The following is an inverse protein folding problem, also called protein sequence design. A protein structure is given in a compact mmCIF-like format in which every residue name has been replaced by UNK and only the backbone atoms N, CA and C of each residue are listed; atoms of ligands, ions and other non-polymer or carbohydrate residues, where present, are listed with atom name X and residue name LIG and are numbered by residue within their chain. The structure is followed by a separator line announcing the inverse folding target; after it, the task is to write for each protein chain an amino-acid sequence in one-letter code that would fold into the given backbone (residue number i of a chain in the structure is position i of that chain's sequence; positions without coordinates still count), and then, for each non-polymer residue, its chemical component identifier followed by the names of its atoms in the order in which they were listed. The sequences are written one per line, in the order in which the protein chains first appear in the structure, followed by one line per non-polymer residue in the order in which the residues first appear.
data_IF_567208193029
#
_entry.id   IF_567208193029
#
_cell.length_a   1.000
_cell.length_b   1.000
_cell.length_c   1.000
_cell.angle_alpha   90.00
_cell.angle_beta   90.00
_cell.angle_gamma   90.00
#
_symmetry.space_group_name_H-M   'P 1'
#
loop_
_entity.id
_entity.type
_entity.pdbx_description
1 polymer ?
#
# COMPACT_ATOMS: atom_id res chain seq x y z
N UNK A 1 -24.85 -17.03 13.38
CA UNK A 1 -24.05 -15.82 14.43
C UNK A 1 -22.73 -15.19 13.18
N UNK A 2 -22.43 -13.88 13.08
CA UNK A 2 -21.60 -13.36 11.98
C UNK A 2 -20.29 -14.05 12.73
N UNK A 3 -19.04 -14.63 12.65
CA UNK A 3 -17.74 -15.09 12.69
C UNK A 3 -16.82 -13.74 13.05
N UNK A 4 -17.30 -12.92 12.79
CA UNK A 4 -16.99 -11.29 13.93
C UNK A 4 -17.25 -11.48 15.49
N UNK A 5 -18.33 -11.29 15.01
CA UNK A 5 -19.45 -11.79 16.89
C UNK A 5 -18.61 -12.54 17.73
N UNK A 6 -17.47 -13.91 17.17
CA UNK A 6 -17.10 -14.92 17.46
C UNK A 6 -15.25 -14.71 18.13
N UNK A 7 -15.20 -13.42 17.94
CA UNK A 7 -13.40 -12.91 17.55
C UNK A 7 -12.77 -13.98 16.63
N UNK A 8 -13.28 -14.24 15.53
CA UNK A 8 -12.92 -14.79 14.18
C UNK A 8 -12.53 -13.77 13.32
N UNK A 9 -11.23 -13.93 12.90
CA UNK A 9 -10.60 -13.25 11.50
C UNK A 9 -10.84 -14.51 10.11
N UNK A 10 -11.50 -14.19 9.30
CA UNK A 10 -11.64 -14.63 8.37
C UNK A 10 -10.77 -13.46 6.91
N UNK A 11 -10.34 -14.93 6.51
CA UNK A 11 -9.39 -14.37 5.25
C UNK A 11 -9.27 -14.92 3.90
N UNK A 12 -9.74 -14.64 2.79
CA UNK A 12 -9.64 -15.06 1.32
C UNK A 12 -8.04 -14.59 0.67
N UNK A 13 -7.62 -15.85 0.17
CA UNK A 13 -6.32 -14.98 -0.32
C UNK A 13 -5.54 -16.36 -1.63
N UNK A 14 -4.95 -16.08 -2.59
CA UNK A 14 -4.68 -16.59 -3.77
C UNK A 14 -5.70 -16.95 -4.71
N UNK A 15 -6.51 -15.93 -4.92
CA UNK A 15 -7.95 -15.81 -5.77
C UNK A 15 -7.16 -15.05 -6.87
N UNK A 16 -8.08 -15.35 -8.07
CA UNK A 16 -8.16 -14.77 -8.92
C UNK A 16 -9.11 -13.49 -9.50
N UNK A 17 -8.35 -12.42 -9.63
CA UNK A 17 -9.45 -10.74 -9.60
C UNK A 17 -10.32 -10.84 -9.96
N UNK A 18 -10.60 -12.11 -10.75
CA UNK A 18 -12.75 -12.26 -11.01
C UNK A 18 -13.34 -12.33 -10.06
N UNK A 19 -12.37 -12.77 -8.94
CA UNK A 19 -13.27 -13.04 -8.20
C UNK A 19 -13.62 -12.25 -7.16
N UNK A 20 -12.75 -10.74 -6.91
CA UNK A 20 -13.38 -9.71 -6.49
C UNK A 20 -14.05 -8.94 -7.36
N UNK A 21 -14.37 -8.84 -8.63
CA UNK A 21 -15.43 -8.43 -9.22
C UNK A 21 -16.86 -8.90 -8.49
N UNK A 22 -16.55 -10.40 -8.61
CA UNK A 22 -17.70 -10.95 -8.09
C UNK A 22 -18.54 -10.66 -6.90
N UNK A 23 -17.41 -10.44 -5.40
CA UNK A 23 -17.92 -10.14 -4.47
C UNK A 23 -18.60 -8.75 -4.33
N UNK A 24 -18.18 -7.88 -5.40
CA UNK A 24 -18.39 -6.04 -5.20
C UNK A 24 -19.73 -6.37 -6.13
N UNK A 25 -19.73 -7.56 -7.21
CA UNK A 25 -21.51 -7.31 -7.67
C UNK A 25 -22.32 -8.04 -6.93
N UNK A 26 -21.95 -8.91 -5.57
CA UNK A 26 -23.10 -9.58 -4.70
C UNK A 26 -23.34 -8.64 -3.70
N UNK A 27 -22.63 -7.42 -3.38
CA UNK A 27 -22.17 -6.66 -2.42
C UNK A 27 -21.84 -7.01 -1.29
N UNK A 28 -20.52 -7.06 -1.32
CA UNK A 28 -19.59 -8.20 -0.41
C UNK A 28 -18.29 -7.78 -0.43
N UNK A 29 -18.37 -5.59 -1.11
CA UNK A 29 -17.05 -4.95 -1.39
C UNK A 29 -16.57 -4.58 0.22
N UNK A 30 -17.01 -4.71 1.05
CA UNK A 30 -16.42 -4.55 2.65
C UNK A 30 -15.95 -6.23 3.24
N UNK A 31 -15.65 -7.17 2.49
CA UNK A 31 -14.81 -7.56 2.78
C UNK A 31 -13.21 -7.40 1.80
N UNK A 32 -13.27 -6.67 1.01
CA UNK A 32 -12.14 -6.44 0.27
C UNK A 32 -11.72 -5.23 1.12
N UNK A 33 -13.00 -4.02 1.26
CA UNK A 33 -12.33 -2.47 2.19
C UNK A 33 -11.82 -2.82 2.81
N UNK A 34 -12.38 -3.78 3.93
CA UNK A 34 -11.94 -4.33 5.56
C UNK A 34 -10.47 -5.51 5.50
N UNK A 35 -9.96 -5.37 4.53
CA UNK A 35 -8.74 -6.55 4.20
C UNK A 35 -8.55 -7.47 4.35
N UNK A 36 -10.30 -8.19 4.43
CA UNK A 36 -10.10 -9.85 4.69
C UNK A 36 -9.76 -10.73 3.14
N UNK A 37 -9.70 -9.78 2.25
CA UNK A 37 -9.10 -10.01 0.96
C UNK A 37 -7.45 -9.93 1.03
N UNK A 38 -6.75 -10.68 0.57
CA UNK A 38 -5.81 -10.60 0.17
C UNK A 38 -4.87 -11.09 -0.86
N UNK A 39 -4.24 -10.54 -1.45
CA UNK A 39 -3.65 -11.06 -3.17
C UNK A 39 -2.58 -12.47 -2.49
N UNK A 40 -2.10 -12.65 -1.43
CA UNK A 40 -1.18 -13.95 -1.43
C UNK A 40 -1.34 -14.44 0.02
N UNK A 41 -1.08 -15.51 0.17
CA UNK A 41 -1.41 -16.07 1.99
C UNK A 41 -0.22 -15.48 2.67
N UNK A 42 0.52 -15.09 2.26
CA UNK A 42 1.60 -14.10 3.31
C UNK A 42 1.29 -13.32 3.73
N UNK A 43 0.64 -12.59 3.01
CA UNK A 43 0.14 -10.85 3.18
C UNK A 43 -1.22 -11.40 3.56
N UNK A 44 -1.97 -11.91 4.04
CA UNK A 44 -2.72 -12.29 4.86
C UNK A 44 -2.58 -13.10 6.15
N UNK A 45 -1.35 -13.61 6.25
CA UNK A 45 -0.93 -14.25 7.30
C UNK A 45 -0.02 -12.92 7.88
N UNK A 46 0.55 -11.77 7.13
CA UNK A 46 1.27 -10.89 7.77
C UNK A 46 -0.12 -9.42 8.37
N UNK A 47 -1.39 -9.88 8.08
CA UNK A 47 -1.98 -9.18 8.94
C UNK A 47 -3.05 -9.84 9.45
N UNK A 48 -2.62 -11.01 10.03
CA UNK A 48 -3.26 -11.40 11.23
C UNK A 48 -2.12 -12.02 12.16
N UNK A 49 -0.81 -11.08 12.31
CA UNK A 49 0.09 -11.02 12.51
C UNK A 49 1.05 -12.06 12.89
N UNK A 50 1.34 -12.64 11.97
CA UNK A 50 2.22 -13.80 11.63
C UNK A 50 3.08 -13.53 10.76
N UNK A 51 4.40 -13.43 11.31
CA UNK A 51 5.89 -13.35 10.37
C UNK A 51 6.72 -14.14 10.12
N UNK A 52 7.59 -14.47 9.27
CA UNK A 52 8.32 -15.21 8.57
C UNK A 52 9.63 -15.14 9.86
N UNK A 53 10.50 -16.32 10.28
CA UNK A 53 9.66 -17.58 9.48
C UNK A 53 8.88 -17.99 9.83
N UNK A 54 7.49 -18.83 8.95
CA UNK A 54 6.66 -19.20 9.82
C UNK A 54 7.07 -20.30 10.48
N UNK A 55 6.33 -20.81 12.08
CA UNK A 55 6.51 -22.09 12.58
C UNK A 55 5.36 -22.65 12.95
N UNK A 56 5.95 -23.88 11.97
CA UNK A 56 4.74 -25.10 11.94
C UNK A 56 5.01 -26.19 13.65
N UNK A 57 3.78 -26.92 14.23
CA UNK A 57 3.88 -27.03 15.39
C UNK A 57 4.14 -28.99 14.99
N UNK A 58 4.91 -29.30 15.44
CA UNK A 58 5.22 -30.83 15.10
C UNK A 58 6.17 -31.24 13.98
N UNK A 59 6.74 -29.68 13.38
CA UNK A 59 7.74 -30.64 11.89
C UNK A 59 9.08 -29.54 12.36
N UNK A 60 9.98 -30.77 12.17
CA UNK A 60 11.64 -29.79 12.60
C UNK A 60 11.65 -28.93 11.81
N UNK A 61 12.47 -27.99 12.10
CA UNK A 61 12.92 -26.68 11.17
C UNK A 61 13.75 -26.86 10.31
N UNK A 62 13.90 -28.19 10.10
CA UNK A 62 14.79 -28.70 8.93
C UNK A 62 14.79 -28.97 8.12
N UNK A 63 13.23 -29.12 7.75
CA UNK A 63 12.74 -28.83 6.69
C UNK A 63 13.09 -27.45 5.90
N UNK A 64 14.20 -27.14 5.03
CA UNK A 64 14.28 -25.88 4.67
C UNK A 64 13.14 -25.28 4.13
N UNK A 65 12.51 -24.67 4.84
CA UNK A 65 12.04 -23.94 4.10
C UNK A 65 12.83 -22.65 3.92
N UNK A 66 11.93 -22.14 2.00
CA UNK A 66 12.82 -21.23 1.62
C UNK A 66 13.14 -20.14 2.70
N UNK A 67 14.88 -19.95 2.91
CA UNK A 67 15.55 -18.93 3.77
C UNK A 67 14.95 -17.38 3.06
N UNK A 68 13.57 -17.46 3.16
CA UNK A 68 13.25 -15.59 3.01
C UNK A 68 14.00 -15.09 4.63
N UNK A 69 15.21 -14.85 4.46
CA UNK A 69 15.58 -13.89 5.80
C UNK A 69 14.77 -12.33 5.72
N UNK A 70 14.23 -12.55 6.87
CA UNK A 70 14.01 -11.01 7.23
C UNK A 70 12.16 -10.77 7.02
N UNK A 71 12.22 -9.61 7.44
CA UNK A 71 10.73 -8.84 7.70
C UNK A 71 10.35 -8.79 6.03
N UNK A 72 10.88 -9.21 5.15
CA UNK A 72 10.95 -8.66 3.37
C UNK A 72 9.59 -9.04 2.95
N UNK A 73 9.04 -8.67 2.16
CA UNK A 73 7.96 -9.52 0.92
C UNK A 73 8.53 -10.39 0.28
N UNK A 74 8.30 -11.28 -0.48
CA UNK A 74 8.74 -11.62 -1.59
C UNK A 74 9.08 -10.85 -2.89
N UNK A 75 10.29 -10.99 -3.39
CA UNK A 75 10.26 -9.97 -4.77
C UNK A 75 8.60 -10.23 -5.26
N UNK A 76 7.80 -10.85 -5.49
CA UNK A 76 6.63 -11.22 -6.47
C UNK A 76 5.75 -9.95 -5.44
N UNK A 77 6.18 -10.32 -4.61
CA UNK A 77 4.63 -9.10 -3.47
C UNK A 77 5.39 -8.13 -3.28
N UNK A 78 6.37 -7.48 -3.42
CA UNK A 78 7.03 -6.34 -3.61
C UNK A 78 6.00 -5.75 -4.85
N UNK A 79 6.31 -6.52 -6.01
CA UNK A 79 5.83 -6.03 -7.68
C UNK A 79 4.32 -6.00 -7.62
N UNK A 80 3.69 -6.69 -6.77
CA UNK A 80 2.30 -6.64 -6.38
C UNK A 80 1.35 -5.02 -6.87
N UNK A 81 0.35 -5.04 -7.49
CA UNK A 81 -0.48 -4.29 -8.17
C UNK A 81 -2.03 -4.26 -6.84
N UNK A 82 -1.56 -4.76 -5.59
CA UNK A 82 -2.52 -5.23 -4.91
C UNK A 82 -3.92 -4.28 -5.16
N UNK A 83 -4.17 -3.00 -5.35
CA UNK A 83 -5.35 -1.75 -5.91
C UNK A 83 -6.17 -2.70 -6.68
N UNK A 84 -5.24 -2.64 -8.48
CA UNK A 84 -6.19 -3.00 -9.19
C UNK A 84 -6.17 -4.47 -9.32
N UNK A 85 -5.43 -5.75 -8.20
CA UNK A 85 -5.96 -7.08 -8.27
C UNK A 85 -7.26 -6.59 -7.63
N UNK A 86 -7.36 -5.96 -6.37
CA UNK A 86 -8.67 -6.15 -5.31
C UNK A 86 -9.88 -5.41 -6.23
N UNK A 87 -9.60 -4.16 -6.45
CA UNK A 87 -10.85 -3.04 -6.97
C UNK A 87 -10.71 -3.33 -8.79
N UNK A 88 -9.79 -3.33 -9.69
CA UNK A 88 -10.07 -3.61 -11.20
C UNK A 88 -10.19 -2.17 -11.50
N UNK A 89 -11.11 -1.79 -12.23
CA UNK A 89 -11.50 -0.32 -12.89
C UNK A 89 -11.50 0.80 -11.47
N UNK A 90 -12.00 0.28 -10.54
CA UNK A 90 -12.22 1.49 -9.60
C UNK A 90 -10.89 1.59 -8.75
N UNK A 91 -9.51 1.02 -8.82
CA UNK A 91 -8.55 1.36 -8.16
C UNK A 91 -8.28 2.55 -7.81
N UNK A 92 -7.99 3.35 -9.00
CA UNK A 92 -7.62 5.07 -8.75
C UNK A 92 -8.51 5.79 -7.78
N UNK A 93 -9.98 5.39 -7.82
CA UNK A 93 -11.05 6.40 -7.43
C UNK A 93 -10.85 5.47 -5.74
N UNK A 94 -10.85 4.32 -5.17
CA UNK A 94 -10.86 3.35 -3.82
C UNK A 94 -9.10 4.35 -3.40
N UNK A 95 -8.05 4.13 -4.36
CA UNK A 95 -7.23 5.22 -3.75
C UNK A 95 -7.11 6.61 -3.21
N UNK A 96 -7.89 6.98 -4.09
CA UNK A 96 -7.99 8.23 -3.96
C UNK A 96 -9.28 8.08 -2.34
N UNK A 97 -9.68 7.63 -2.20
CA UNK A 97 -10.49 7.54 -1.02
C UNK A 97 -9.69 7.26 0.31
N UNK A 98 -8.74 6.38 0.35
CA UNK A 98 -8.03 6.42 1.17
C UNK A 98 -6.95 7.36 1.80
N UNK A 99 -6.63 7.85 0.66
CA UNK A 99 -5.57 9.20 0.57
C UNK A 99 -6.33 10.55 1.57
N UNK A 100 -8.05 10.30 1.57
CA UNK A 100 -8.35 11.31 2.45
C UNK A 100 -8.27 10.68 3.75
N UNK A 101 -8.80 9.56 4.23
CA UNK A 101 -8.69 8.78 5.08
C UNK A 101 -7.63 9.09 6.03
N UNK A 102 -6.40 8.83 5.31
CA UNK A 102 -5.29 9.03 5.63
C UNK A 102 -5.19 10.37 6.31
N UNK A 103 -5.06 11.25 5.52
CA UNK A 103 -4.99 12.94 6.05
C UNK A 103 -6.14 13.40 7.19
N UNK A 104 -6.97 12.49 7.21
CA UNK A 104 -7.98 12.30 8.23
C UNK A 104 -7.80 12.21 9.63
N UNK A 105 -7.33 10.90 9.25
CA UNK A 105 -6.54 10.03 10.66
C UNK A 105 -5.29 10.98 11.29
N UNK A 106 -4.61 11.87 10.41
CA UNK A 106 -3.51 11.83 11.05
C UNK A 106 -4.06 13.04 12.23
N UNK A 107 -4.17 12.21 13.70
CA UNK A 107 -4.24 13.02 14.74
C UNK A 107 -2.60 13.47 15.72
N UNK A 108 -1.43 13.82 15.66
CA UNK A 108 -0.88 14.63 16.39
C UNK A 108 0.31 15.26 15.82
N UNK A 109 0.83 16.60 16.54
CA UNK A 109 1.45 17.87 15.86
C UNK A 109 2.49 17.88 16.20
N UNK A 110 3.90 17.32 15.51
CA UNK A 110 5.18 17.08 15.71
C UNK A 110 5.61 18.65 14.45
N UNK A 111 5.77 20.16 14.51
CA UNK A 111 6.60 20.91 14.15
C UNK A 111 7.98 20.35 13.78
N UNK A 112 8.16 19.32 13.68
CA UNK A 112 9.91 19.21 13.59
C UNK A 112 9.64 17.64 12.26
N UNK A 113 10.88 17.76 11.53
CA UNK A 113 10.27 17.24 10.05
C UNK A 113 10.63 15.66 10.18
N UNK A 114 11.36 15.80 10.97
CA UNK A 114 11.88 13.92 11.40
C UNK A 114 10.45 13.38 12.21
N UNK A 115 9.66 13.89 12.89
CA UNK A 115 8.35 13.88 13.92
C UNK A 115 7.39 13.80 12.31
N UNK A 116 7.26 14.66 11.76
CA UNK A 116 6.07 14.40 10.57
C UNK A 116 6.26 13.37 9.50
N UNK A 117 7.83 12.87 9.14
CA UNK A 117 8.27 11.71 8.62
C UNK A 117 7.31 10.49 8.88
N UNK A 118 8.10 10.77 10.37
CA UNK A 118 7.15 9.37 11.44
C UNK A 118 5.41 9.22 11.31
N UNK A 119 5.13 10.31 11.42
CA UNK A 119 3.89 10.58 11.49
C UNK A 119 3.07 9.84 10.39
N UNK A 120 3.80 10.36 9.07
CA UNK A 120 3.17 10.36 7.37
C UNK A 120 3.50 8.61 7.45
N UNK A 121 4.59 8.21 7.69
CA UNK A 121 5.03 6.83 7.62
C UNK A 121 3.76 5.64 8.48
N UNK A 122 3.59 6.53 10.06
CA UNK A 122 2.56 5.74 10.29
C UNK A 122 1.22 5.82 9.93
N UNK A 123 0.99 6.88 9.23
CA UNK A 123 -1.01 7.17 9.01
C UNK A 123 -0.33 6.08 7.53
N UNK A 124 0.56 6.19 6.78
CA UNK A 124 0.45 5.36 5.38
C UNK A 124 0.51 3.25 6.02
N UNK A 125 1.30 3.19 7.23
CA UNK A 125 1.02 2.11 7.60
C UNK A 125 0.06 1.41 8.37
N UNK A 126 -0.99 2.54 8.75
CA UNK A 126 -2.34 2.12 9.23
C UNK A 126 -3.49 2.75 8.44
N UNK A 127 -3.43 2.90 7.13
CA UNK A 127 -4.24 3.40 5.94
C UNK A 127 -4.64 1.82 5.75
N UNK A 128 -6.44 1.88 6.59
CA UNK A 128 -7.00 0.93 6.82
C UNK A 128 -7.16 -0.23 6.64
N UNK A 129 -6.34 -0.45 5.51
CA UNK A 129 -7.01 -1.76 4.35
C UNK A 129 -5.98 -3.18 4.23
N UNK A 130 -4.65 -2.41 4.29
CA UNK A 130 -4.04 -3.46 4.18
C UNK A 130 -2.61 -3.34 4.94
N UNK A 131 -2.64 -4.41 5.83
CA UNK A 131 -1.01 -4.30 6.49
C UNK A 131 0.48 -4.72 5.33
N UNK A 132 1.00 -3.43 5.28
CA UNK A 132 1.92 -3.53 4.28
C UNK A 132 1.41 -3.58 3.10
N UNK A 133 1.98 -2.16 1.91
CA UNK A 133 1.46 -2.28 0.59
C UNK A 133 2.43 -2.78 -0.05
N UNK A 134 2.34 -3.09 -1.36
CA UNK A 134 3.57 -3.67 -2.27
C UNK A 134 4.43 -1.92 -2.75
N UNK A 135 5.85 -1.98 -3.04
CA UNK A 135 6.00 -1.38 -3.22
C UNK A 135 5.81 -0.39 -4.63
N UNK A 136 4.81 -1.29 -5.31
CA UNK A 136 4.19 -0.20 -6.39
C UNK A 136 2.73 0.59 -6.22
N UNK A 137 2.19 -0.31 -5.32
CA UNK A 137 0.98 0.59 -4.86
C UNK A 137 1.07 1.98 -3.30
N UNK A 138 2.61 1.69 -2.65
CA UNK A 138 2.76 2.48 -2.05
C UNK A 138 3.50 3.63 -2.66
N UNK A 139 4.02 3.71 -4.01
CA UNK A 139 4.90 4.66 -4.68
C UNK A 139 3.24 5.15 -5.04
N UNK A 140 2.35 5.04 -5.85
CA UNK A 140 1.06 5.32 -6.19
C UNK A 140 0.39 6.26 -5.27
N UNK A 141 0.54 5.72 -3.50
CA UNK A 141 -0.22 6.09 -2.47
C UNK A 141 0.76 7.56 -2.56
N UNK A 142 2.21 7.52 -2.44
CA UNK A 142 2.73 8.74 -1.53
C UNK A 142 2.27 9.68 -3.27
N UNK A 143 2.53 9.00 -4.56
CA UNK A 143 2.14 9.89 -5.37
C UNK A 143 1.18 11.07 -5.34
N UNK A 144 0.00 10.45 -4.60
CA UNK A 144 -1.49 10.88 -4.70
C UNK A 144 -1.25 11.69 -3.21
N UNK A 145 -1.06 11.61 -2.00
CA UNK A 145 -0.41 12.11 -1.09
C UNK A 145 0.25 13.62 -1.64
N UNK A 146 1.51 13.51 -2.38
CA UNK A 146 2.02 14.43 -2.59
C UNK A 146 1.45 15.67 -3.55
N UNK A 147 0.19 15.34 -4.65
CA UNK A 147 -1.27 16.06 -4.81
C UNK A 147 -2.02 16.62 -4.23
N UNK A 148 -2.20 16.40 -2.98
CA UNK A 148 -2.78 17.01 -1.40
C UNK A 148 -1.70 17.46 -0.32
N UNK A 149 -0.77 17.44 -0.56
CA UNK A 149 0.34 17.90 0.27
C UNK A 149 0.00 19.54 1.02
N UNK A 150 -0.81 20.19 -0.06
CA UNK A 150 -0.99 21.34 0.81
C UNK A 150 -2.41 21.34 2.35
N UNK A 151 -2.96 19.75 2.01
CA UNK A 151 -4.06 19.62 2.89
C UNK A 151 -3.44 18.79 4.23
N UNK A 152 -2.30 17.75 3.69
CA UNK A 152 -1.06 17.27 4.64
C UNK A 152 -0.43 18.28 5.54
N UNK A 153 0.11 19.41 5.02
CA UNK A 153 1.05 19.92 5.14
C UNK A 153 -0.05 20.57 6.67
N UNK A 154 -0.97 21.10 6.33
CA UNK A 154 -1.96 21.92 7.00
C UNK A 154 -2.22 21.10 8.15
N UNK A 155 -2.95 19.53 8.23
CA UNK A 155 -3.05 19.18 9.26
C UNK A 155 -1.81 18.80 9.92
N UNK A 156 -0.63 18.10 10.03
CA UNK A 156 0.39 18.16 10.63
C UNK A 156 1.55 19.61 10.76
N UNK A 157 0.70 20.42 10.11
CA UNK A 157 1.43 22.26 10.92
C UNK A 157 2.63 21.96 10.64
N UNK A 158 3.14 21.87 9.27
CA UNK A 158 4.05 21.88 8.32
C UNK A 158 4.20 22.70 7.07
N UNK A 159 5.01 23.05 6.10
CA UNK A 159 5.14 23.51 5.24
C UNK A 159 4.55 22.45 4.11
N UNK A 160 4.40 22.75 2.80
CA UNK A 160 4.36 21.73 1.83
C UNK A 160 5.34 21.51 0.70
N UNK A 161 6.49 22.01 0.90
CA UNK A 161 8.31 22.21 0.71
C UNK A 161 8.58 20.81 1.28
N UNK A 162 8.36 20.75 3.11
CA UNK A 162 8.80 19.81 3.20
C UNK A 162 7.67 18.41 3.14
N UNK A 163 6.62 18.56 3.13
CA UNK A 163 5.62 17.55 3.16
C UNK A 163 6.32 16.61 1.81
N UNK A 164 6.50 17.62 0.43
CA UNK A 164 6.95 17.66 -1.20
C UNK A 164 8.47 16.24 -0.64
N UNK A 165 9.19 17.08 0.02
CA UNK A 165 10.48 16.83 0.50
C UNK A 165 10.44 14.68 1.49
N UNK A 166 10.14 14.99 1.96
CA UNK A 166 9.90 13.39 2.86
C UNK A 166 8.96 12.99 1.57
N UNK A 167 7.75 13.06 1.17
CA UNK A 167 7.33 11.84 0.10
C UNK A 167 8.30 11.73 -0.78
N UNK A 168 9.12 12.37 -1.59
CA UNK A 168 10.14 12.44 -2.64
C UNK A 168 11.57 11.43 -1.99
N UNK A 169 11.20 11.76 -0.76
CA UNK A 169 12.73 10.37 0.11
C UNK A 169 12.36 9.53 -0.19
N UNK A 170 11.26 9.28 0.44
CA UNK A 170 10.29 8.31 1.03
C UNK A 170 10.56 7.16 -0.70
N UNK A 171 9.74 7.82 -1.56
CA UNK A 171 9.77 7.29 -3.11
C UNK A 171 11.14 6.77 -3.34
N UNK A 172 11.89 7.44 -3.43
CA UNK A 172 13.43 7.35 -3.42
C UNK A 172 13.67 5.50 -2.89
N UNK A 173 13.96 5.82 -1.56
CA UNK A 173 13.95 4.24 -0.74
C UNK A 173 13.31 3.41 -1.53
N UNK A 174 11.87 3.53 -1.87
CA UNK A 174 11.18 2.64 -2.26
C UNK A 174 11.93 2.20 -3.86
N UNK A 175 12.33 2.64 -4.76
CA UNK A 175 12.92 2.89 -5.84
C UNK A 175 14.20 1.74 -5.89
N UNK A 176 14.86 2.28 -5.09
CA UNK A 176 16.32 1.53 -4.21
C UNK A 176 16.32 0.64 -3.69
N UNK A 177 15.02 0.05 -2.95
CA UNK A 177 14.95 -0.80 -2.43
C UNK A 177 14.20 -1.67 -3.82
N UNK A 178 13.66 -1.22 -4.26
CA UNK A 178 12.78 -2.23 -5.59
C UNK A 178 13.58 -2.80 -6.74
N UNK A 179 15.15 -1.65 -6.76
CA UNK A 179 16.33 -2.40 -7.36
C UNK A 179 16.63 -3.50 -6.85
N UNK A 180 16.61 -3.67 -5.68
CA UNK A 180 17.71 -4.61 -4.66
C UNK A 180 16.89 -5.52 -4.91
N UNK A 181 15.64 -5.55 -4.63
CA UNK A 181 14.82 -7.38 -4.61
C UNK A 181 14.14 -7.82 -5.67
N UNK A 182 13.53 -6.55 -6.79
CA UNK A 182 13.11 -6.73 -8.08
C UNK A 182 13.71 -5.73 -9.02
N UNK A 183 14.56 -5.92 -9.71
CA UNK A 183 14.49 -5.01 -10.74
C UNK A 183 13.78 -4.88 -12.01
N UNK A 184 13.11 -6.10 -12.49
CA UNK A 184 11.93 -5.89 -13.39
C UNK A 184 11.15 -4.83 -13.05
N UNK A 185 10.71 -4.78 -11.37
CA UNK A 185 9.59 -4.12 -10.88
C UNK A 185 9.93 -3.10 -11.09
N UNK A 186 11.27 -2.64 -10.17
CA UNK A 186 11.79 -1.52 -10.45
C UNK A 186 11.93 -0.64 -11.81
N UNK A 187 11.82 -1.60 -13.14
CA UNK A 187 11.46 -0.71 -14.42
C UNK A 187 10.26 -0.21 -14.71
N UNK A 188 9.01 -1.58 -14.39
CA UNK A 188 8.01 -1.32 -14.62
C UNK A 188 7.46 0.37 -13.62
N UNK A 189 8.06 0.17 -12.38
CA UNK A 189 7.77 1.54 -11.57
C UNK A 189 8.35 2.62 -12.25
N UNK A 190 9.88 2.95 -12.86
CA UNK A 190 10.11 3.72 -14.10
C UNK A 190 9.14 4.25 -14.73
N UNK A 191 8.66 3.13 -15.57
CA UNK A 191 7.53 3.43 -16.89
C UNK A 191 6.31 3.86 -16.68
N UNK A 192 5.71 3.93 -15.20
CA UNK A 192 4.69 4.19 -14.81
C UNK A 192 4.74 5.52 -14.64
N UNK A 193 5.24 5.72 -13.77
CA UNK A 193 5.45 7.40 -13.22
C UNK A 193 6.10 7.88 -14.31
N UNK A 194 6.96 7.78 -15.22
CA UNK A 194 7.23 8.81 -16.56
C UNK A 194 5.87 8.60 -17.39
N UNK A 195 5.22 7.94 -17.41
CA UNK A 195 3.82 7.62 -18.70
C UNK A 195 3.12 9.02 -17.68
N UNK A 196 2.76 8.51 -16.42
CA UNK A 196 1.95 9.74 -15.55
C UNK A 196 2.69 11.20 -15.56
N UNK A 197 3.51 11.11 -15.36
CA UNK A 197 4.68 12.88 -15.86
C UNK A 197 3.92 13.52 -16.96
N UNK A 198 4.21 12.30 -18.61
CA UNK A 198 4.04 13.08 -19.10
C UNK A 198 2.15 13.25 -19.62
N UNK A 199 1.19 12.07 -19.02
CA UNK A 199 -0.29 12.79 -18.77
C UNK A 199 -0.20 13.88 -18.05
N UNK A 200 0.46 14.53 -16.88
CA UNK A 200 0.17 15.60 -16.11
C UNK A 200 0.90 16.71 -16.94
N UNK A 201 1.90 16.80 -17.77
CA UNK A 201 2.62 18.01 -18.82
C UNK A 201 1.47 18.05 -19.95
N UNK A 202 0.54 17.08 -20.25
CA UNK A 202 -0.38 17.38 -21.29
C UNK A 202 -1.64 18.35 -20.54
N UNK A 203 -1.74 17.46 -19.54
CA UNK A 203 -3.15 17.95 -19.24
C UNK A 203 -2.92 20.18 -19.15
N UNK A 204 -1.86 19.95 -18.22
CA UNK A 204 -1.33 21.53 -17.81
C UNK A 204 -1.37 22.19 -18.63
N UNK A 205 -1.00 21.16 -19.86
CA UNK A 205 -0.80 21.81 -21.18
C UNK A 205 -2.15 22.41 -21.91
N UNK A 206 -3.06 21.32 -21.57
CA UNK A 206 -4.73 21.71 -22.08
C UNK A 206 -5.41 22.94 -20.91
N UNK A 207 -4.88 22.97 -19.88
CA UNK A 207 -5.85 23.68 -19.02
C UNK A 207 -5.36 25.42 -19.36
N UNK A 208 -4.14 25.51 -20.01
CA UNK A 208 -3.09 26.50 -19.97
C UNK A 208 -3.16 27.37 -21.60
N UNK A 209 -3.89 26.68 -22.08
CA UNK A 209 -4.70 27.14 -23.27
C UNK A 209 -6.29 27.23 -23.36
#
# INVERSE_FOLDING_TARGET
RSLAKRGIKLYMAEHIAAVNDQLRQLGYSELIEEGFVRRTITLALLDAGYEKPYHLEGVEQNVRQPQMSGHFKSEQEESLDEYEWAFGEFAPARMEEDVKEIIENITDVTEIEAGTRELINEAIGHAHIWGGLGSIDEDELLRRLELHASELAKRVHNNETTIAHIIEQRRHEIAEHLMEVNPQAARRLREHQKMLEERLKEENKKKNN
#
